data_IF_074071451445
#
_entry.id   IF_074071451445
#
_cell.length_a   1.000
_cell.length_b   1.000
_cell.length_c   1.000
_cell.angle_alpha   90.00
_cell.angle_beta   90.00
_cell.angle_gamma   90.00
#
_symmetry.space_group_name_H-M   'P 1'
#
loop_
_entity.id
_entity.type
_entity.pdbx_description
1 polymer ?
#
# COMPACT_ATOMS: atom_id res chain seq x y z
N UNK A 1 -4.39 -3.80 -3.79
CA UNK A 1 -4.29 -3.44 -2.73
C UNK A 1 -5.20 -1.60 -3.41
N UNK A 2 -4.20 -1.20 -4.21
CA UNK A 2 -4.33 0.13 -4.92
C UNK A 2 -5.94 0.71 -5.13
N UNK A 3 -6.27 -0.64 -5.74
CA UNK A 3 -7.94 -0.14 -5.87
C UNK A 3 -9.16 -0.03 -4.92
N UNK A 4 -8.80 -0.67 -3.43
CA UNK A 4 -9.36 -0.15 -2.45
C UNK A 4 -9.70 1.18 -2.16
N UNK A 5 -8.19 1.93 -2.71
CA UNK A 5 -8.12 3.30 -2.28
C UNK A 5 -8.43 4.51 -3.73
N UNK A 6 -8.30 3.52 -5.11
CA UNK A 6 -8.56 4.19 -5.85
C UNK A 6 -9.49 3.91 -6.99
N UNK A 7 -11.00 4.56 -7.23
CA UNK A 7 -11.89 4.38 -7.76
C UNK A 7 -11.65 3.80 -9.31
N UNK A 8 -10.53 4.13 -10.10
CA UNK A 8 -9.80 4.40 -11.16
C UNK A 8 -9.37 3.21 -12.09
N UNK A 9 -9.08 2.35 -10.96
CA UNK A 9 -7.65 1.22 -11.35
C UNK A 9 -8.89 -0.02 -11.11
N UNK A 10 -8.63 -0.54 -12.69
CA UNK A 10 -10.01 -1.74 -12.96
C UNK A 10 -8.33 -2.83 -13.37
N UNK A 11 -9.31 -3.69 -13.50
CA UNK A 11 -8.91 -5.11 -13.55
C UNK A 11 -7.78 -5.42 -15.45
N UNK A 12 -7.46 -4.34 -15.53
CA UNK A 12 -6.63 -4.00 -16.59
C UNK A 12 -5.11 -3.60 -16.43
N UNK A 13 -5.50 -2.73 -15.54
CA UNK A 13 -4.29 -2.04 -14.73
C UNK A 13 -3.49 -3.53 -13.41
N UNK A 14 -3.85 -4.10 -13.07
CA UNK A 14 -3.70 -5.24 -11.83
C UNK A 14 -3.31 -6.18 -13.26
N UNK A 15 -3.72 -6.20 -14.22
CA UNK A 15 -2.95 -7.51 -15.42
C UNK A 15 -2.01 -7.16 -15.92
N UNK A 16 -1.87 -5.32 -16.12
CA UNK A 16 -0.60 -5.36 -16.82
C UNK A 16 0.45 -4.83 -15.81
N UNK A 17 0.50 -4.34 -14.38
CA UNK A 17 1.54 -4.46 -13.46
C UNK A 17 2.19 -6.05 -13.30
N UNK A 18 1.06 -6.89 -13.36
CA UNK A 18 1.42 -8.60 -13.09
C UNK A 18 2.39 -8.81 -14.19
N UNK A 19 1.92 -8.31 -15.66
CA UNK A 19 2.42 -9.03 -17.12
C UNK A 19 3.75 -7.77 -17.14
N UNK A 20 3.85 -6.78 -16.89
CA UNK A 20 4.51 -5.95 -17.02
C UNK A 20 6.05 -5.74 -15.80
N UNK A 21 5.60 -6.76 -14.92
CA UNK A 21 6.41 -7.21 -13.69
C UNK A 21 7.39 -8.38 -14.19
N UNK A 22 6.54 -9.42 -14.77
CA UNK A 22 6.94 -10.46 -15.38
C UNK A 22 8.08 -10.08 -16.43
N UNK A 23 7.79 -9.53 -17.41
CA UNK A 23 8.62 -9.21 -18.60
C UNK A 23 9.92 -8.44 -17.94
N UNK A 24 10.05 -7.65 -17.08
CA UNK A 24 11.09 -6.88 -16.61
C UNK A 24 12.14 -7.88 -15.86
N UNK A 25 11.39 -9.03 -15.45
CA UNK A 25 12.07 -10.17 -14.54
C UNK A 25 12.65 -10.85 -15.75
N UNK A 26 12.21 -11.32 -17.11
CA UNK A 26 12.54 -12.41 -18.03
C UNK A 26 14.13 -10.85 -18.52
N UNK A 27 13.81 -10.13 -18.75
CA UNK A 27 14.46 -9.34 -19.37
C UNK A 27 15.76 -8.62 -18.80
N UNK A 28 15.66 -8.44 -16.95
CA UNK A 28 17.55 -8.93 -16.66
C UNK A 28 17.74 -9.93 -15.80
N UNK A 29 17.01 -11.11 -16.26
CA UNK A 29 17.32 -12.45 -15.91
C UNK A 29 18.23 -13.16 -17.02
N UNK A 30 17.64 -12.65 -18.51
CA UNK A 30 17.52 -13.64 -19.45
C UNK A 30 18.41 -13.15 -21.00
N UNK A 31 18.02 -11.40 -20.56
CA UNK A 31 18.37 -10.33 -21.49
C UNK A 31 19.41 -9.42 -21.39
N UNK A 32 19.43 -8.97 -19.87
CA UNK A 32 20.66 -7.73 -19.72
C UNK A 32 21.74 -8.31 -20.04
N UNK A 33 21.79 -9.59 -19.38
CA UNK A 33 23.28 -9.80 -19.64
C UNK A 33 24.22 -10.12 -20.92
N UNK A 34 23.02 -10.26 -22.12
CA UNK A 34 23.73 -10.21 -23.76
C UNK A 34 23.34 -9.21 -24.45
N UNK A 35 22.72 -7.77 -23.79
CA UNK A 35 22.74 -6.76 -24.48
C UNK A 35 24.33 -5.58 -24.37
N UNK A 36 25.00 -6.22 -23.97
CA UNK A 36 26.60 -5.26 -23.69
C UNK A 36 26.54 -4.64 -22.85
N UNK A 37 25.34 -3.92 -22.11
CA UNK A 37 25.25 -2.84 -21.42
C UNK A 37 25.80 -3.14 -19.85
N UNK A 38 26.20 -1.82 -19.22
CA UNK A 38 26.40 -2.18 -18.32
C UNK A 38 25.64 -2.88 -17.31
N UNK A 39 26.27 -3.55 -16.19
CA UNK A 39 26.24 -4.50 -15.55
C UNK A 39 25.13 -3.66 -14.50
N UNK A 40 24.01 -3.36 -13.90
CA UNK A 40 23.21 -2.56 -13.26
C UNK A 40 23.17 -3.68 -11.71
N UNK A 41 23.59 -2.92 -11.02
CA UNK A 41 23.39 -3.27 -9.53
C UNK A 41 22.15 -4.00 -8.39
N UNK A 42 21.84 -5.30 -7.99
CA UNK A 42 20.80 -5.86 -7.90
C UNK A 42 19.99 -4.88 -7.18
N UNK A 43 20.01 -3.69 -6.54
CA UNK A 43 19.63 -2.82 -5.96
C UNK A 43 18.67 -1.90 -7.43
N UNK A 44 19.62 -1.09 -8.23
CA UNK A 44 19.30 -0.99 -9.22
C UNK A 44 18.04 -1.55 -10.72
N UNK A 45 18.38 -3.01 -10.66
CA UNK A 45 17.45 -3.76 -11.08
C UNK A 45 16.15 -3.56 -10.35
N UNK A 46 16.10 -3.80 -8.93
CA UNK A 46 14.72 -3.89 -8.50
C UNK A 46 14.08 -2.34 -8.23
N UNK A 47 14.97 -1.24 -8.17
CA UNK A 47 14.32 0.14 -8.56
C UNK A 47 13.74 0.60 -9.66
N UNK A 48 14.53 0.15 -10.62
CA UNK A 48 14.29 0.62 -11.88
C UNK A 48 12.50 -0.37 -12.55
N UNK A 49 12.96 -1.72 -12.24
CA UNK A 49 11.23 -2.57 -12.54
C UNK A 49 10.22 -2.23 -12.17
N UNK A 50 10.50 -1.51 -10.25
CA UNK A 50 9.35 -0.86 -9.84
C UNK A 50 8.81 0.11 -10.14
N UNK A 51 9.95 1.35 -10.90
CA UNK A 51 9.64 2.30 -11.17
C UNK A 51 8.68 2.13 -12.61
N UNK A 52 9.56 1.15 -13.35
CA UNK A 52 8.60 0.89 -14.65
C UNK A 52 7.82 0.42 -15.35
N UNK A 53 7.33 -0.89 -13.57
CA UNK A 53 5.80 -1.44 -13.85
C UNK A 53 4.94 0.05 -13.42
N UNK A 54 5.44 0.40 -12.61
CA UNK A 54 4.51 1.76 -12.00
C UNK A 54 4.04 2.48 -12.73
N UNK A 55 4.92 3.18 -13.88
CA UNK A 55 4.41 3.72 -15.07
C UNK A 55 3.79 2.89 -15.58
N UNK A 56 3.96 1.98 -16.56
CA UNK A 56 3.32 0.85 -17.08
C UNK A 56 1.66 0.56 -16.74
N UNK A 57 1.16 -0.10 -15.50
CA UNK A 57 0.17 0.23 -14.91
C UNK A 57 -0.69 1.61 -14.81
N UNK A 58 0.16 2.58 -13.93
CA UNK A 58 -0.72 3.87 -14.17
C UNK A 58 -1.47 4.53 -15.09
N UNK A 59 -0.32 4.01 -16.42
CA UNK A 59 -0.67 4.85 -17.95
C UNK A 59 -2.05 4.30 -18.36
N UNK A 60 -1.99 2.61 -18.57
CA UNK A 60 -3.24 1.85 -18.57
C UNK A 60 -4.30 2.25 -17.33
N UNK A 61 -3.95 2.18 -16.41
CA UNK A 61 -5.06 3.51 -15.70
C UNK A 61 -5.88 4.59 -16.26
N UNK A 62 -5.08 5.07 -17.07
CA UNK A 62 -5.43 6.37 -17.29
C UNK A 62 -6.15 6.47 -19.36
N UNK A 63 -5.72 5.29 -19.44
CA UNK A 63 -5.47 4.87 -20.81
C UNK A 63 -7.08 4.20 -20.75
N UNK A 64 -7.19 3.06 -20.17
CA UNK A 64 -8.64 2.47 -20.04
C UNK A 64 -9.91 2.79 -19.23
N UNK A 65 -10.89 2.55 -19.68
CA UNK A 65 -12.23 2.75 -19.26
C UNK A 65 -12.17 2.25 -18.01
N UNK A 66 -12.96 3.27 -17.16
CA UNK A 66 -13.28 2.98 -15.61
C UNK A 66 -14.17 1.62 -15.81
N UNK A 67 -14.09 1.24 -14.38
CA UNK A 67 -15.22 0.47 -14.10
C UNK A 67 -17.05 0.86 -14.48
N UNK A 68 -17.90 0.91 -14.65
CA UNK A 68 -19.33 0.70 -14.58
C UNK A 68 -19.43 1.61 -13.65
N UNK A 69 -20.37 2.63 -14.08
CA UNK A 69 -20.63 3.53 -12.64
C UNK A 69 -21.79 3.25 -12.15
N UNK A 70 -22.47 2.47 -12.31
CA UNK A 70 -23.51 1.88 -11.55
C UNK A 70 -22.97 0.43 -10.84
N UNK A 71 -22.10 0.12 -11.22
CA UNK A 71 -21.50 -1.10 -9.99
C UNK A 71 -20.63 -0.18 -9.30
N UNK A 72 -19.79 0.26 -9.68
CA UNK A 72 -18.97 1.54 -8.84
C UNK A 72 -19.74 2.06 -7.37
N UNK A 73 -20.58 2.90 -8.02
CA UNK A 73 -21.98 3.26 -6.90
C UNK A 73 -22.50 1.77 -5.90
N UNK A 74 -22.73 0.73 -6.44
CA UNK A 74 -23.31 0.30 -5.74
C UNK A 74 -22.25 -0.31 -4.78
N UNK A 75 -20.99 -0.89 -5.11
CA UNK A 75 -19.97 -1.28 -4.19
C UNK A 75 -19.64 0.30 -3.22
N UNK A 76 -19.88 1.22 -3.59
CA UNK A 76 -19.35 2.83 -2.69
C UNK A 76 -20.50 2.55 -1.71
N UNK A 77 -22.04 1.96 -1.87
CA UNK A 77 -23.20 2.48 -0.94
C UNK A 77 -22.52 0.96 -0.16
N UNK A 78 -22.22 -0.17 -0.31
CA UNK A 78 -22.36 -1.16 0.54
C UNK A 78 -21.00 -1.06 1.56
N UNK A 79 -19.77 -0.66 0.71
CA UNK A 79 -18.13 -0.85 1.61
C UNK A 79 -18.02 0.90 2.12
N UNK A 80 -18.71 1.40 1.77
CA UNK A 80 -18.55 3.11 2.32
C UNK A 80 -17.15 3.60 2.15
N UNK A 81 -16.33 3.41 1.03
CA UNK A 81 -14.80 3.30 1.45
C UNK A 81 -14.25 5.17 1.64
N UNK A 82 -13.68 5.28 2.76
CA UNK A 82 -13.22 6.67 3.16
C UNK A 82 -12.13 7.02 2.20
N UNK A 83 -12.06 8.42 2.20
CA UNK A 83 -10.36 9.06 1.74
C UNK A 83 -10.92 9.58 0.26
N UNK A 84 -9.74 10.22 -0.46
CA UNK A 84 -9.41 11.04 -1.90
C UNK A 84 -9.65 10.47 -2.98
N UNK A 85 -9.82 9.39 -2.89
CA UNK A 85 -9.83 8.87 -4.29
C UNK A 85 -11.30 7.41 -4.54
N UNK A 86 -12.25 8.50 -3.30
CA UNK A 86 -13.36 8.18 -3.63
C UNK A 86 -14.75 9.53 -3.35
N UNK A 87 -13.96 10.75 -3.48
CA UNK A 87 -14.89 11.76 -3.43
C UNK A 87 -15.76 11.78 -4.49
N UNK A 88 -15.29 11.74 -5.64
CA UNK A 88 -16.18 12.19 -6.99
C UNK A 88 -17.24 11.16 -7.04
N UNK A 89 -17.25 10.18 -6.37
CA UNK A 89 -18.22 9.18 -6.16
C UNK A 89 -19.02 9.41 -5.46
N UNK A 90 -18.26 9.57 -3.85
CA UNK A 90 -19.80 10.21 -3.06
C UNK A 90 -19.90 11.38 -3.22
N UNK A 91 -20.23 12.28 -4.06
CA UNK A 91 -20.41 13.58 -4.80
C UNK A 91 -21.48 12.76 -5.30
N UNK A 92 -21.78 11.78 -6.60
CA UNK A 92 -22.28 11.17 -7.38
C UNK A 92 -23.42 10.52 -6.61
N UNK A 93 -23.00 9.91 -5.42
CA UNK A 93 -24.28 9.25 -4.94
C UNK A 93 -24.64 9.88 -3.81
N UNK A 94 -24.95 11.09 -3.19
CA UNK A 94 -25.45 12.02 -2.64
C UNK A 94 -26.63 12.34 -3.35
N UNK A 95 -26.10 13.09 -4.92
CA UNK A 95 -26.93 13.62 -5.94
C UNK A 95 -27.36 12.98 -6.74
N UNK A 96 -27.30 11.13 -6.52
CA UNK A 96 -28.81 10.23 -6.84
C UNK A 96 -29.36 10.01 -5.52
N UNK A 97 -29.83 10.87 -4.79
CA UNK A 97 -30.50 10.84 -3.69
C UNK A 97 -30.81 9.72 -2.65
N UNK A 98 -29.76 8.95 -3.44
CA UNK A 98 -29.71 7.39 -2.47
C UNK A 98 -28.70 7.28 -1.06
N UNK A 99 -28.13 8.69 -0.79
CA UNK A 99 -27.45 9.06 0.93
C UNK A 99 -27.78 10.31 1.34
N UNK A 100 -28.61 10.16 2.73
CA UNK A 100 -28.61 11.58 3.21
C UNK A 100 -27.23 11.90 3.81
N UNK A 101 -26.90 13.31 3.69
CA UNK A 101 -25.24 13.85 3.91
C UNK A 101 -24.85 13.58 5.05
N UNK A 102 -25.34 13.41 6.11
CA UNK A 102 -24.60 12.28 7.42
C UNK A 102 -24.25 10.76 7.52
N UNK A 103 -24.60 10.08 6.70
CA UNK A 103 -23.82 8.81 5.63
C UNK A 103 -22.95 8.96 4.60
N UNK A 104 -22.25 10.04 4.44
CA UNK A 104 -21.19 9.99 3.14
C UNK A 104 -19.93 10.18 3.86
N UNK A 105 -19.53 10.81 4.90
CA UNK A 105 -18.47 11.05 5.52
C UNK A 105 -18.00 9.99 6.46
N UNK A 106 -17.13 8.83 5.93
CA UNK A 106 -16.53 8.09 6.63
C UNK A 106 -15.31 8.75 6.70
N UNK A 107 -14.37 8.70 8.26
CA UNK A 107 -13.34 9.11 8.49
C UNK A 107 -12.26 8.57 7.98
N UNK A 108 -11.04 8.93 7.06
CA UNK A 108 -10.08 8.42 6.63
C UNK A 108 -8.96 7.77 6.98
N UNK A 109 -9.68 6.72 7.85
CA UNK A 109 -8.72 5.93 8.58
C UNK A 109 -7.51 5.50 8.38
N UNK A 110 -7.37 5.58 6.75
CA UNK A 110 -5.53 5.21 6.17
C UNK A 110 -4.44 5.57 6.69
N UNK A 111 -4.30 6.96 6.92
CA UNK A 111 -2.91 7.42 7.39
C UNK A 111 -2.82 7.10 8.88
N UNK A 112 -4.40 7.22 9.98
CA UNK A 112 -3.61 6.36 10.93
C UNK A 112 -3.48 4.73 11.03
N UNK A 113 -4.28 4.17 10.09
CA UNK A 113 -4.16 3.00 9.99
C UNK A 113 -2.13 2.36 8.94
N UNK A 114 -1.83 3.29 8.55
CA UNK A 114 -0.38 3.16 8.15
C UNK A 114 0.59 3.47 9.39
N UNK A 115 -0.01 4.78 10.00
CA UNK A 115 1.13 4.91 11.44
C UNK A 115 0.68 3.20 12.37
N UNK A 116 -0.53 3.00 12.84
CA UNK A 116 -0.28 1.57 13.13
C UNK A 116 0.33 0.81 13.06
N UNK A 117 0.20 0.69 11.65
CA UNK A 117 1.10 -0.73 10.93
C UNK A 117 2.77 -0.59 11.01
N UNK A 118 3.30 0.85 11.11
CA UNK A 118 4.47 0.87 11.26
C UNK A 118 5.28 1.14 12.92
N UNK A 119 4.00 1.25 13.99
CA UNK A 119 4.12 1.00 14.88
C UNK A 119 4.16 -0.61 15.72
N UNK A 120 3.47 -0.84 14.70
CA UNK A 120 3.07 -2.65 14.58
C UNK A 120 4.40 -3.23 14.42
N UNK A 121 4.86 -2.75 13.04
CA UNK A 121 6.79 -3.37 12.49
C UNK A 121 7.36 -3.15 13.57
N UNK A 122 7.77 -1.86 14.22
CA UNK A 122 8.44 -1.39 15.27
C UNK A 122 8.57 -2.31 16.23
N UNK A 123 7.40 -2.60 16.77
CA UNK A 123 7.04 -3.63 17.85
C UNK A 123 7.68 -5.16 17.91
N UNK A 124 7.26 -5.82 17.29
CA UNK A 124 7.28 -6.65 16.71
C UNK A 124 9.16 -7.08 16.23
N UNK A 125 9.55 -6.22 15.23
CA UNK A 125 11.03 -6.49 14.98
C UNK A 125 12.05 -5.87 16.36
N UNK A 126 11.42 -4.96 16.79
CA UNK A 126 12.48 -4.27 18.25
C UNK A 126 12.26 -5.53 19.45
N UNK A 127 10.84 -6.23 19.54
CA UNK A 127 11.28 -7.23 20.21
C UNK A 127 11.67 -8.69 19.79
N UNK A 128 11.81 -8.59 18.48
CA UNK A 128 12.65 -9.83 18.19
C UNK A 128 13.77 -9.30 18.17
N UNK A 129 14.77 -8.13 17.75
CA UNK A 129 16.12 -8.06 18.29
C UNK A 129 16.03 -7.72 19.70
N UNK A 130 15.33 -7.60 20.29
CA UNK A 130 15.71 -7.38 21.78
C UNK A 130 15.85 -8.26 22.05
N UNK A 131 14.85 -9.48 21.95
CA UNK A 131 15.13 -10.79 22.80
C UNK A 131 16.83 -11.51 22.13
N UNK A 132 16.77 -11.03 20.91
CA UNK A 132 18.40 -11.77 20.68
C UNK A 132 19.28 -11.29 21.15
N UNK A 133 19.39 -9.65 21.46
CA UNK A 133 20.99 -8.94 22.30
C UNK A 133 20.87 -9.31 23.38
N UNK A 134 19.36 -9.52 24.29
CA UNK A 134 19.62 -10.79 25.80
C UNK A 134 20.47 -11.77 25.63
N UNK A 135 20.14 -12.28 24.82
CA UNK A 135 20.74 -13.91 24.24
C UNK A 135 22.43 -13.73 24.20
N UNK A 136 22.26 -12.97 23.21
CA UNK A 136 23.81 -12.54 23.34
C UNK A 136 25.17 -12.02 24.05
N UNK A 137 24.13 -11.39 25.23
CA UNK A 137 24.49 -10.51 26.27
C UNK A 137 24.62 -9.27 26.11
N UNK A 138 24.82 -8.93 24.73
CA UNK A 138 24.61 -7.66 24.41
C UNK A 138 23.92 -6.47 24.98
N UNK A 139 23.79 -5.79 26.67
CA UNK A 139 22.95 -4.96 27.12
C UNK A 139 22.81 -3.74 26.44
N UNK A 140 23.17 -3.12 26.00
CA UNK A 140 23.28 -1.72 25.51
C UNK A 140 22.33 -1.89 24.18
N UNK A 141 22.08 -2.38 22.87
CA UNK A 141 21.27 -2.52 21.95
C UNK A 141 19.92 -3.40 22.58
N UNK A 142 19.91 -4.18 23.28
CA UNK A 142 18.82 -5.02 24.22
C UNK A 142 18.17 -3.99 25.07
N UNK A 143 18.20 -3.07 25.56
CA UNK A 143 18.01 -2.18 26.31
C UNK A 143 16.92 -1.23 25.34
N UNK A 144 17.78 -0.86 24.42
CA UNK A 144 17.12 0.28 23.11
C UNK A 144 16.24 -0.05 22.35
N UNK A 145 16.42 -1.34 22.37
CA UNK A 145 15.06 -2.56 21.27
C UNK A 145 14.05 -2.92 22.10
N UNK A 146 14.29 -2.82 23.78
CA UNK A 146 13.27 -3.34 24.05
C UNK A 146 12.31 -2.17 24.86
N UNK A 147 12.87 -0.83 24.86
CA UNK A 147 12.30 0.50 25.19
C UNK A 147 11.21 0.57 23.69
N UNK A 148 12.16 0.41 22.71
CA UNK A 148 11.11 0.67 21.06
C UNK A 148 10.13 0.00 20.94
N UNK A 149 10.28 -1.72 21.28
CA UNK A 149 9.09 -2.39 21.19
C UNK A 149 7.88 -1.91 22.20
N UNK A 150 8.89 -1.86 23.85
CA UNK A 150 7.32 -1.18 24.53
C UNK A 150 6.87 -0.19 24.23
N UNK A 151 7.39 0.92 23.61
CA UNK A 151 6.75 2.27 23.38
C UNK A 151 5.72 2.41 21.94
N UNK A 152 6.32 1.26 21.36
CA UNK A 152 6.04 1.31 20.26
C UNK A 152 4.14 0.67 20.49
N UNK A 153 4.40 -0.42 20.90
CA UNK A 153 3.43 -1.41 21.48
C UNK A 153 2.31 -0.56 22.56
N UNK A 154 2.57 0.29 23.61
CA UNK A 154 1.98 1.25 24.37
C UNK A 154 1.21 1.91 23.67
N UNK A 155 1.79 2.81 22.50
CA UNK A 155 1.26 3.61 21.62
C UNK A 155 0.19 2.90 20.75
N UNK A 156 0.15 2.04 20.21
CA UNK A 156 -0.80 1.06 19.51
C UNK A 156 -1.90 0.53 20.54
N UNK A 157 -1.39 0.18 22.12
CA UNK A 157 -3.04 0.19 22.85
C UNK A 157 -3.62 1.26 22.88
N UNK A 158 -2.86 2.09 22.98
CA UNK A 158 -3.19 3.73 23.21
C UNK A 158 -4.55 4.52 22.05
N UNK A 159 -4.04 3.89 20.56
CA UNK A 159 -4.41 4.19 19.39
C UNK A 159 -5.76 3.24 19.60
N UNK A 160 -5.91 1.85 19.48
CA UNK A 160 -6.88 1.53 19.73
C UNK A 160 -7.86 1.28 20.97
N UNK A 161 -7.70 2.32 21.72
CA UNK A 161 -8.28 1.96 22.98
C UNK A 161 -9.30 3.77 22.94
N UNK A 162 -9.25 4.06 22.27
CA UNK A 162 -10.13 5.39 21.75
C UNK A 162 -11.20 5.17 20.14
#
# INVERSE_FOLDING_TARGET
ILRWFWWRINAYSEITAMVVSFLIALYFNFVHSHTGLPELSNAAQLVSGVLITTAAWVLVTFLTRPVDTTTLLNFYRLVRPGGPGWQKLAELAAKDGGLSGENIQRDWDVPSGILAMIAGCLAVYGMLFAVGYWIYGNTGPATIMTLIALGAGAWLVRFFRK
#
